data_IF_350951830749
#
_entry.id   IF_350951830749
#
_cell.length_a   1.000
_cell.length_b   1.000
_cell.length_c   1.000
_cell.angle_alpha   90.00
_cell.angle_beta   90.00
_cell.angle_gamma   90.00
#
_symmetry.space_group_name_H-M   'P 1'
#
loop_
_entity.id
_entity.type
_entity.pdbx_description
1 polymer ?
#
# COMPACT_ATOMS: atom_id res chain seq x y z
N UNK A 1 10.75 -0.28 3.57
CA UNK A 1 10.42 -0.08 4.95
C UNK A 1 9.54 1.46 4.86
N UNK A 2 8.72 1.79 5.88
CA UNK A 2 7.64 2.51 5.45
C UNK A 2 8.32 3.94 5.37
N UNK A 3 7.84 4.48 4.42
CA UNK A 3 8.10 5.93 4.29
C UNK A 3 7.83 7.15 5.04
N UNK A 4 6.61 7.25 5.71
CA UNK A 4 5.78 8.07 6.15
C UNK A 4 4.67 7.39 6.72
N UNK A 5 4.69 7.78 8.47
CA UNK A 5 3.27 7.30 9.32
C UNK A 5 2.42 8.03 9.72
N UNK A 6 2.77 9.43 8.78
CA UNK A 6 1.53 10.11 8.60
C UNK A 6 0.73 9.44 7.44
N UNK A 7 1.25 9.39 5.92
CA UNK A 7 1.29 8.32 5.00
C UNK A 7 -0.41 7.26 5.39
N UNK A 8 0.51 6.25 6.44
CA UNK A 8 0.10 5.03 6.21
C UNK A 8 -1.49 5.48 7.70
N UNK A 9 -1.22 6.43 8.51
CA UNK A 9 -2.63 6.66 9.20
C UNK A 9 -3.48 7.52 8.46
N UNK A 10 -3.30 8.26 7.15
CA UNK A 10 -4.38 8.84 6.11
C UNK A 10 -4.52 7.49 5.41
N UNK A 11 -4.02 6.47 4.78
CA UNK A 11 -4.82 5.44 4.47
C UNK A 11 -5.56 4.68 5.41
N UNK A 12 -5.05 4.33 6.37
CA UNK A 12 -5.92 3.81 7.35
C UNK A 12 -7.18 4.65 7.47
N UNK A 13 -7.43 5.91 7.40
CA UNK A 13 -8.57 6.74 7.71
C UNK A 13 -9.93 6.63 6.66
N UNK A 14 -9.00 6.82 5.15
CA UNK A 14 -9.63 6.12 3.91
C UNK A 14 -9.96 5.51 3.90
N UNK A 15 -9.54 4.19 4.24
CA UNK A 15 -10.12 2.54 4.53
C UNK A 15 -11.30 2.44 5.61
N UNK A 16 -10.89 3.31 6.40
CA UNK A 16 -12.65 3.28 7.33
C UNK A 16 -13.58 4.44 6.52
N UNK A 17 -12.94 4.97 5.72
CA UNK A 17 -14.30 6.11 5.02
C UNK A 17 -14.77 5.31 3.96
N UNK A 18 -14.11 4.60 3.01
CA UNK A 18 -14.42 3.94 2.15
C UNK A 18 -15.40 2.39 1.95
N UNK A 19 -15.24 2.04 3.64
CA UNK A 19 -15.93 1.26 3.90
C UNK A 19 -17.45 1.28 4.90
N UNK A 20 -17.30 2.13 5.50
CA UNK A 20 -18.33 2.84 6.40
C UNK A 20 -19.46 3.33 5.69
N UNK A 21 -19.16 4.75 4.51
CA UNK A 21 -20.28 5.38 4.03
C UNK A 21 -20.93 5.44 2.62
N UNK A 22 -22.12 5.27 3.06
CA UNK A 22 -22.58 5.66 1.51
C UNK A 22 -22.07 7.22 0.59
N UNK A 23 -21.16 6.49 -0.06
CA UNK A 23 -20.79 7.88 -0.75
C UNK A 23 -21.71 8.40 -1.30
N UNK A 24 -22.42 9.46 -1.06
CA UNK A 24 -23.43 10.42 -1.57
C UNK A 24 -22.75 11.71 -3.14
N UNK A 25 -21.44 11.66 -2.79
CA UNK A 25 -20.91 12.30 -3.59
C UNK A 25 -20.26 11.86 -4.35
N UNK A 26 -20.17 11.20 -5.70
CA UNK A 26 -19.32 11.08 -6.79
C UNK A 26 -18.02 11.48 -7.09
N UNK A 27 -17.89 12.92 -7.12
CA UNK A 27 -16.76 13.54 -6.81
C UNK A 27 -15.61 13.19 -6.00
N UNK A 28 -16.67 13.25 -4.71
CA UNK A 28 -15.16 13.32 -3.58
C UNK A 28 -14.97 11.50 -3.53
N UNK A 29 -15.74 10.34 -4.33
CA UNK A 29 -15.90 8.91 -4.37
C UNK A 29 -14.66 8.77 -5.40
N UNK A 30 -14.55 9.62 -6.44
CA UNK A 30 -13.43 9.30 -7.39
C UNK A 30 -12.02 9.75 -6.92
N UNK A 31 -11.84 10.57 -6.16
CA UNK A 31 -10.62 11.45 -5.56
C UNK A 31 -10.53 10.72 -4.54
N UNK A 32 -11.20 9.99 -3.44
CA UNK A 32 -10.97 9.13 -2.61
C UNK A 32 -9.98 7.37 -3.26
N UNK A 33 -11.02 7.14 -4.30
CA UNK A 33 -10.53 5.80 -4.89
C UNK A 33 -9.02 6.45 -6.08
N UNK A 34 -8.70 7.53 -6.05
CA UNK A 34 -7.43 7.81 -6.85
C UNK A 34 -6.40 8.03 -5.52
N UNK A 35 -6.60 8.00 -4.50
CA UNK A 35 -5.94 8.33 -2.91
C UNK A 35 -5.81 6.64 -2.45
N UNK A 36 -6.97 6.00 -3.06
CA UNK A 36 -6.76 4.44 -2.37
C UNK A 36 -5.56 3.59 -3.11
N UNK A 37 -5.53 4.04 -4.50
CA UNK A 37 -4.52 3.31 -5.33
C UNK A 37 -3.08 4.04 -4.85
N UNK A 38 -3.15 5.53 -4.63
CA UNK A 38 -1.72 5.46 -4.14
C UNK A 38 -1.08 4.65 -2.98
N UNK A 39 -1.99 5.05 -1.98
CA UNK A 39 -1.91 4.18 -0.84
C UNK A 39 -1.38 2.58 -0.63
N UNK A 40 -2.72 2.05 -1.58
CA UNK A 40 -2.42 0.80 -1.91
C UNK A 40 -0.71 0.10 -2.94
N UNK A 41 0.02 1.25 -3.62
CA UNK A 41 1.15 1.21 -4.25
C UNK A 41 2.06 1.50 -3.19
N UNK A 42 2.13 2.48 -1.96
CA UNK A 42 3.24 2.72 -1.07
C UNK A 42 3.13 1.64 -0.17
N UNK A 43 1.85 0.78 0.03
CA UNK A 43 1.91 -0.59 1.24
C UNK A 43 2.21 -1.60 0.28
N UNK A 44 2.30 -1.82 -0.86
CA UNK A 44 2.89 -2.42 -1.88
C UNK A 44 4.83 -2.98 -1.57
N UNK A 45 4.89 -1.69 -1.86
CA UNK A 45 6.44 -1.23 -2.23
C UNK A 45 6.55 -1.63 -0.64
N UNK A 46 5.91 -0.51 0.21
CA UNK A 46 6.36 -0.82 2.11
C UNK A 46 6.99 -2.78 2.29
N UNK A 47 5.91 -3.12 1.64
CA UNK A 47 6.21 -4.89 1.71
C UNK A 47 7.13 -5.56 1.16
N UNK A 48 7.48 -5.04 0.33
CA UNK A 48 8.57 -5.84 -0.89
C UNK A 48 9.93 -5.50 -0.09
N UNK A 49 9.98 -3.92 0.18
CA UNK A 49 11.27 -3.82 1.12
C UNK A 49 11.52 -4.40 2.23
N UNK A 50 10.22 -4.81 3.36
CA UNK A 50 10.64 -5.45 4.39
C UNK A 50 10.47 -6.80 3.83
N UNK A 51 10.07 -7.30 2.93
CA UNK A 51 10.50 -8.52 2.72
C UNK A 51 12.16 -8.66 2.28
N UNK A 52 12.42 -8.00 1.63
CA UNK A 52 13.96 -7.84 0.86
C UNK A 52 15.06 -7.45 2.13
N UNK A 53 14.46 -6.90 3.11
CA UNK A 53 15.28 -7.08 4.72
C UNK A 53 15.23 -8.15 5.20
N UNK A 54 14.17 -8.91 5.58
CA UNK A 54 13.89 -9.89 6.02
C UNK A 54 15.10 -11.08 5.32
N UNK A 55 14.78 -11.15 3.89
CA UNK A 55 15.83 -11.93 3.37
C UNK A 55 16.90 -11.59 3.24
N UNK A 56 17.87 -10.39 3.26
CA UNK A 56 19.16 -10.16 3.46
C UNK A 56 19.36 -10.19 4.76
N UNK A 57 18.80 -10.04 6.16
CA UNK A 57 18.98 -9.46 7.34
C UNK A 57 18.92 -11.10 8.65
N UNK A 58 17.36 -11.58 8.38
CA UNK A 58 16.43 -12.39 9.57
C UNK A 58 17.27 -13.60 9.25
N UNK A 59 18.32 -14.03 8.68
CA UNK A 59 18.73 -16.00 8.53
C UNK A 59 17.61 -16.83 8.73
N UNK A 60 16.68 -16.94 7.60
CA UNK A 60 15.32 -17.00 7.66
C UNK A 60 15.37 -18.33 7.16
N UNK A 61 14.81 -19.60 7.91
CA UNK A 61 15.02 -21.28 7.63
C UNK A 61 14.00 -21.40 6.85
N UNK A 62 13.12 -20.75 6.43
CA UNK A 62 12.00 -20.47 5.60
C UNK A 62 11.89 -19.68 4.42
N UNK A 63 10.92 -20.12 3.35
CA UNK A 63 10.67 -19.46 1.85
C UNK A 63 10.06 -18.12 2.73
N UNK A 64 10.32 -16.74 1.98
CA UNK A 64 10.01 -15.90 1.99
C UNK A 64 8.84 -15.62 1.13
N UNK A 65 7.64 -15.46 1.09
CA UNK A 65 6.59 -15.01 -0.24
C UNK A 65 7.13 -14.59 -1.57
N UNK A 66 6.75 -14.44 -2.80
CA UNK A 66 6.70 -13.58 -3.53
C UNK A 66 6.53 -12.07 -3.75
N UNK A 67 7.77 -11.41 -4.09
CA UNK A 67 7.65 -9.99 -4.37
C UNK A 67 6.56 -9.78 -5.17
N UNK A 68 5.68 -8.59 -4.55
CA UNK A 68 4.20 -7.92 -5.06
C UNK A 68 4.69 -7.18 -6.36
N UNK A 69 3.87 -7.65 -7.99
CA UNK A 69 4.69 -6.65 -8.85
C UNK A 69 3.68 -5.16 -8.69
N UNK A 70 4.27 -4.05 -8.69
CA UNK A 70 3.65 -2.67 -8.76
C UNK A 70 3.12 -2.52 -10.30
N UNK A 71 1.96 -2.12 -10.66
CA UNK A 71 1.71 -1.85 -11.27
C UNK A 71 2.36 -0.48 -12.22
N UNK A 72 2.96 0.49 -11.90
CA UNK A 72 3.48 1.29 -12.51
C UNK A 72 4.81 0.95 -12.53
N UNK A 73 6.11 -0.03 -12.45
CA UNK A 73 6.97 -0.55 -12.76
C UNK A 73 7.37 -1.19 -14.09
N UNK A 74 6.24 -1.49 -14.94
CA UNK A 74 6.59 -1.42 -16.15
C UNK A 74 7.43 -0.48 -17.09
N UNK A 75 8.32 -0.41 -17.69
CA UNK A 75 9.30 0.46 -18.49
C UNK A 75 8.57 0.75 -19.55
N UNK A 76 7.34 1.91 -20.08
CA UNK A 76 7.53 2.64 -21.05
C UNK A 76 8.17 2.16 -22.24
#
# INVERSE_FOLDING_TARGET
MLASTEAWLAARKLRNQLIHEYMQDPVAFAEALASARQFSLMLMATYNSLRDYAEQRMSLDGSLPEALVLPDQHPR
#
